data_IF_588059495070
#
_entry.id   IF_588059495070
#
_cell.length_a   1.000
_cell.length_b   1.000
_cell.length_c   1.000
_cell.angle_alpha   90.00
_cell.angle_beta   90.00
_cell.angle_gamma   90.00
#
_symmetry.space_group_name_H-M   'P 1'
#
loop_
_entity.id
_entity.type
_entity.pdbx_description
1 polymer ?
#
# COMPACT_ATOMS: atom_id res chain seq x y z
N UNK A 1 -1.86 9.53 21.98
CA UNK A 1 -0.77 8.93 20.61
C UNK A 1 0.98 9.37 21.48
N UNK A 2 2.09 8.27 21.23
CA UNK A 2 3.63 8.95 21.28
C UNK A 2 4.18 8.65 20.66
N UNK A 3 5.07 9.76 20.61
CA UNK A 3 6.80 9.38 19.72
C UNK A 3 6.82 8.15 19.16
N UNK A 4 6.98 8.28 17.97
CA UNK A 4 7.22 6.57 17.57
C UNK A 4 5.92 6.19 16.80
N UNK A 5 5.08 6.55 17.15
CA UNK A 5 3.53 5.94 16.92
C UNK A 5 3.15 6.46 15.50
N UNK A 6 2.51 5.45 14.87
CA UNK A 6 2.42 5.55 13.49
C UNK A 6 1.11 5.92 13.17
N UNK A 7 0.83 6.95 12.16
CA UNK A 7 -0.90 7.16 12.02
C UNK A 7 -0.81 7.55 10.99
N UNK A 8 -2.31 7.41 10.25
CA UNK A 8 -2.80 7.14 8.97
C UNK A 8 -3.17 8.86 9.28
N UNK A 9 -3.14 10.03 8.22
CA UNK A 9 -4.16 10.89 8.32
C UNK A 9 -4.18 11.48 7.19
N UNK A 10 -5.36 12.69 7.05
CA UNK A 10 -5.47 12.95 5.75
C UNK A 10 -5.11 15.08 6.06
N UNK A 11 -4.68 15.46 5.08
CA UNK A 11 -4.37 16.64 4.67
C UNK A 11 -5.56 17.32 4.74
N UNK A 12 -5.99 18.71 5.50
CA UNK A 12 -7.02 18.92 5.10
C UNK A 12 -7.36 20.68 5.07
N UNK A 13 -5.93 21.07 5.33
CA UNK A 13 -5.63 22.76 4.59
C UNK A 13 -3.87 22.42 4.59
N UNK A 14 -3.75 23.11 3.34
CA UNK A 14 -2.22 23.27 2.97
C UNK A 14 -2.30 24.47 2.13
N UNK A 15 -1.21 25.46 2.78
CA UNK A 15 -0.56 26.46 1.99
C UNK A 15 0.82 27.02 2.13
N UNK A 16 1.68 27.72 1.24
CA UNK A 16 2.80 27.87 0.90
C UNK A 16 3.07 28.53 2.08
N UNK A 17 3.17 29.20 2.51
CA UNK A 17 3.15 29.61 3.79
C UNK A 17 3.60 29.12 5.17
N UNK A 18 2.50 28.41 5.58
CA UNK A 18 2.61 27.14 6.54
C UNK A 18 2.60 25.92 6.70
N UNK A 19 2.92 25.23 7.44
CA UNK A 19 2.48 23.98 7.94
C UNK A 19 1.20 23.01 7.55
N UNK A 20 1.48 21.71 6.75
CA UNK A 20 -0.47 21.51 6.33
C UNK A 20 -0.54 20.99 7.45
N UNK A 21 -2.08 21.33 7.67
CA UNK A 21 -2.92 20.57 8.84
C UNK A 21 -3.56 19.55 8.31
N UNK A 22 -3.46 18.37 9.27
CA UNK A 22 -3.85 17.34 8.78
C UNK A 22 -4.85 16.82 10.19
N UNK A 23 -5.65 15.79 9.64
CA UNK A 23 -6.89 15.07 10.27
C UNK A 23 -6.65 13.28 10.68
N UNK A 24 -7.53 13.06 11.79
CA UNK A 24 -7.41 11.55 12.08
C UNK A 24 -8.94 11.48 12.29
N UNK A 25 -9.91 12.55 12.14
CA UNK A 25 -11.02 12.35 12.53
C UNK A 25 -12.26 11.35 11.56
N UNK A 26 -11.80 11.53 10.71
CA UNK A 26 -12.25 10.35 9.53
C UNK A 26 -12.31 8.85 9.39
N UNK A 27 -13.25 8.27 8.99
CA UNK A 27 -13.12 6.53 9.36
C UNK A 27 -11.81 5.90 8.31
N UNK A 28 -11.34 5.12 8.95
CA UNK A 28 -9.99 5.05 8.40
C UNK A 28 -9.10 5.62 8.40
N UNK A 29 -8.83 6.88 9.65
CA UNK A 29 -7.57 7.34 9.72
C UNK A 29 -7.31 6.95 11.49
N UNK A 30 -6.16 7.61 11.84
CA UNK A 30 -5.94 6.97 13.64
C UNK A 30 -4.85 6.15 13.43
N UNK A 31 -4.07 6.24 14.77
CA UNK A 31 -2.91 5.50 15.00
C UNK A 31 -3.16 3.79 14.17
N UNK A 32 -2.03 3.11 13.69
CA UNK A 32 -1.98 2.06 13.33
C UNK A 32 -0.94 1.01 14.39
N UNK A 33 -2.05 0.10 14.43
CA UNK A 33 -1.36 -1.33 15.95
C UNK A 33 -1.01 -2.20 14.70
N UNK A 34 0.23 -2.30 14.61
CA UNK A 34 0.74 -3.04 13.61
C UNK A 34 0.73 -3.45 12.11
N UNK A 35 1.45 -3.98 11.61
CA UNK A 35 1.97 -4.58 10.20
C UNK A 35 3.31 -3.77 9.75
N UNK A 36 3.47 -3.58 8.87
CA UNK A 36 4.47 -3.28 7.58
C UNK A 36 4.54 -1.93 7.22
N UNK A 37 5.40 -1.12 7.02
CA UNK A 37 5.42 0.17 6.29
C UNK A 37 6.91 -0.28 5.30
N UNK A 38 6.03 0.38 3.65
CA UNK A 38 7.60 0.02 3.19
C UNK A 38 7.25 1.22 1.91
N UNK A 39 8.42 1.33 1.65
CA UNK A 39 8.95 3.18 1.42
C UNK A 39 8.74 2.53 -0.39
N UNK A 40 7.72 3.41 -1.11
CA UNK A 40 7.52 3.63 -2.33
C UNK A 40 8.01 4.81 -2.96
N UNK A 41 8.56 5.20 -3.97
CA UNK A 41 9.22 6.58 -4.63
C UNK A 41 7.49 6.95 -4.71
N UNK A 42 6.92 8.18 -4.43
CA UNK A 42 5.55 9.08 -4.44
C UNK A 42 5.40 9.43 -5.78
N UNK A 43 6.45 8.77 -6.79
CA UNK A 43 5.41 9.22 -8.24
C UNK A 43 5.13 7.95 -8.83
N UNK A 44 5.29 7.00 -7.99
CA UNK A 44 4.76 5.43 -8.38
C UNK A 44 3.41 4.94 -7.54
N UNK A 45 3.42 6.00 -6.69
CA UNK A 45 2.00 6.12 -5.57
C UNK A 45 0.91 5.58 -6.76
N UNK A 46 0.05 6.58 -7.56
CA UNK A 46 -0.72 6.86 -8.44
C UNK A 46 -0.77 5.47 -9.46
N UNK A 47 0.74 4.87 -9.80
CA UNK A 47 0.94 3.02 -10.24
C UNK A 47 0.13 2.01 -9.59
N UNK A 48 0.76 2.34 -8.22
CA UNK A 48 -0.01 1.20 -7.40
C UNK A 48 -1.39 1.41 -7.01
N UNK A 49 -1.84 2.33 -6.71
CA UNK A 49 -3.35 2.46 -6.80
C UNK A 49 -4.41 1.92 -7.76
N UNK A 50 -3.75 2.51 -9.11
CA UNK A 50 -4.01 1.83 -10.09
C UNK A 50 -5.54 3.06 -10.67
N UNK A 51 -6.09 2.60 -12.14
CA UNK A 51 -7.06 3.20 -12.20
C UNK A 51 -8.58 3.13 -11.52
N UNK A 52 -9.10 3.80 -10.98
CA UNK A 52 -9.84 3.63 -9.82
C UNK A 52 -9.71 2.43 -8.60
N UNK A 53 -8.65 2.57 -8.21
CA UNK A 53 -8.14 1.56 -7.02
C UNK A 53 -7.82 0.22 -7.87
N UNK A 54 -8.14 -0.12 -9.11
CA UNK A 54 -8.01 -1.43 -9.17
C UNK A 54 -6.85 -1.99 -9.14
N UNK A 55 -5.65 -1.56 -9.45
CA UNK A 55 -4.27 -2.50 -8.99
C UNK A 55 -4.29 -2.86 -7.36
N UNK A 56 -4.33 -1.35 -6.28
CA UNK A 56 -4.00 -1.55 -4.86
C UNK A 56 -5.35 -3.21 -4.59
N UNK A 57 -6.60 -3.15 -5.51
CA UNK A 57 -7.65 -3.80 -4.55
C UNK A 57 -7.71 -5.20 -5.52
N UNK A 58 -6.96 -5.18 -6.19
CA UNK A 58 -6.62 -6.92 -6.91
C UNK A 58 -5.34 -7.14 -5.82
N UNK A 59 -4.41 -6.81 -5.45
CA UNK A 59 -3.24 -7.52 -3.97
C UNK A 59 -4.34 -7.46 -3.18
N UNK A 60 -5.17 -6.28 -3.06
CA UNK A 60 -5.57 -6.96 -1.48
C UNK A 60 -6.52 -8.45 -1.59
N UNK A 61 -7.25 -8.61 -2.73
CA UNK A 61 -8.14 -9.40 -3.09
C UNK A 61 -7.70 -10.75 -2.85
N UNK A 62 -6.50 -10.66 -3.49
CA UNK A 62 -5.29 -11.60 -3.93
C UNK A 62 -4.64 -12.26 -2.58
N UNK A 63 -4.42 -11.20 -2.10
CA UNK A 63 -3.41 -11.78 -0.90
C UNK A 63 -4.17 -11.68 0.37
N UNK A 64 -5.96 -11.10 0.59
CA UNK A 64 -6.10 -10.82 1.98
C UNK A 64 -5.45 -10.05 2.66
N UNK A 65 -4.66 -9.16 2.19
CA UNK A 65 -4.19 -8.31 3.17
C UNK A 65 -4.47 -6.69 2.94
N UNK A 66 -4.83 -5.78 3.90
CA UNK A 66 -4.84 -4.57 3.94
C UNK A 66 -3.94 -3.64 3.69
N UNK A 67 -3.96 -3.23 2.49
CA UNK A 67 -3.03 -2.31 1.98
C UNK A 67 -3.58 -0.58 2.24
N UNK A 68 -2.51 0.38 2.45
CA UNK A 68 -2.69 1.42 2.87
C UNK A 68 -1.59 2.43 2.39
N UNK A 69 -1.90 2.92 0.90
CA UNK A 69 -1.13 3.71 0.23
C UNK A 69 -1.09 5.23 0.57
N UNK A 70 -0.22 6.12 1.11
CA UNK A 70 -0.07 7.29 1.47
C UNK A 70 0.91 8.10 0.00
N UNK A 71 -0.31 9.09 -0.24
CA UNK A 71 0.16 9.81 -1.01
C UNK A 71 1.50 10.36 -0.64
N UNK A 72 2.46 10.36 0.47
CA UNK A 72 3.97 10.52 0.40
C UNK A 72 4.96 9.45 0.41
N UNK A 73 4.64 8.03 -0.18
CA UNK A 73 4.97 7.17 -0.90
C UNK A 73 5.58 6.07 0.45
N UNK A 74 4.88 6.10 1.68
CA UNK A 74 4.65 5.22 2.73
C UNK A 74 3.28 4.46 2.67
N UNK A 75 3.75 2.67 2.25
CA UNK A 75 2.44 1.72 1.96
C UNK A 75 2.63 0.81 3.11
N UNK A 76 1.64 1.22 3.63
CA UNK A 76 1.38 0.18 4.94
C UNK A 76 0.75 -1.31 4.76
N UNK A 77 0.70 -1.85 4.76
CA UNK A 77 0.56 -3.82 4.55
C UNK A 77 0.14 -4.30 5.77
N UNK A 78 -0.99 -4.64 6.03
CA UNK A 78 -1.41 -5.34 7.16
C UNK A 78 -1.91 -6.53 6.44
N UNK A 79 -1.74 -7.95 7.60
CA UNK A 79 -1.88 -9.02 7.56
C UNK A 79 -2.22 -10.07 8.54
N UNK A 80 -2.96 -11.22 8.52
CA UNK A 80 -3.18 -12.28 9.45
C UNK A 80 -1.62 -13.05 9.50
N UNK A 81 -1.48 -13.33 7.95
CA UNK A 81 -0.66 -14.82 7.20
C UNK A 81 1.17 -13.74 6.85
N UNK A 82 1.76 -14.53 7.09
CA UNK A 82 3.26 -13.50 6.77
C UNK A 82 3.59 -13.85 6.13
N UNK A 83 3.20 -14.87 5.35
CA UNK A 83 3.06 -15.48 3.22
C UNK A 83 2.78 -14.26 2.56
N UNK A 84 1.60 -14.23 2.96
CA UNK A 84 0.94 -13.10 2.46
C UNK A 84 1.17 -11.80 2.12
N UNK A 85 1.99 -11.65 3.17
CA UNK A 85 1.90 -9.82 4.04
C UNK A 85 3.45 -10.02 2.79
N UNK A 86 4.44 -10.34 2.95
CA UNK A 86 5.27 -10.95 1.90
C UNK A 86 4.95 -10.76 0.27
N UNK A 87 4.00 -11.89 -0.12
CA UNK A 87 3.80 -11.62 -1.05
C UNK A 87 3.43 -10.26 -1.73
N UNK A 88 2.11 -9.32 -0.61
CA UNK A 88 1.59 -8.10 -0.98
C UNK A 88 3.13 -7.22 -1.00
N UNK A 89 4.01 -7.22 0.26
CA UNK A 89 5.36 -6.23 0.28
C UNK A 89 6.04 -6.29 -1.72
N UNK A 90 6.34 -8.03 -1.90
CA UNK A 90 6.90 -8.22 -3.42
C UNK A 90 6.03 -7.61 -4.44
N UNK A 91 4.53 -7.71 -4.47
CA UNK A 91 3.96 -7.16 -5.45
C UNK A 91 4.10 -5.58 -5.72
N UNK A 92 4.21 -4.81 -4.26
CA UNK A 92 4.40 -3.02 -4.16
C UNK A 92 5.76 -3.03 -4.59
N UNK A 93 6.75 -4.26 -4.64
CA UNK A 93 8.22 -3.33 -5.67
C UNK A 93 8.18 -3.59 -6.66
N UNK A 94 7.58 -4.54 -7.29
CA UNK A 94 7.48 -5.18 -9.13
C UNK A 94 6.78 -4.11 -9.52
N UNK A 95 6.01 -3.19 -8.60
CA UNK A 95 5.21 -2.00 -8.85
C UNK A 95 6.26 -0.92 -9.25
N UNK A 96 7.23 -0.76 -8.10
CA UNK A 96 8.13 0.49 -8.12
C UNK A 96 9.31 0.55 -9.41
N UNK A 97 9.36 -1.07 -9.43
CA UNK A 97 10.78 -1.48 -10.58
C UNK A 97 10.23 -1.38 -11.85
N UNK A 98 8.71 -1.70 -12.07
CA UNK A 98 8.14 -2.01 -13.67
C UNK A 98 7.23 -0.81 -14.06
N UNK A 99 6.64 -0.15 -13.19
CA UNK A 99 5.62 1.24 -13.31
C UNK A 99 5.65 1.73 -14.62
N UNK A 100 6.64 1.73 -15.43
CA UNK A 100 6.87 2.19 -17.13
C UNK A 100 6.15 1.07 -18.21
N UNK A 101 6.32 -0.68 -17.84
CA UNK A 101 5.93 -0.99 -18.49
C UNK A 101 4.44 -1.91 -18.28
N UNK A 102 4.12 -2.06 -19.73
CA UNK A 102 2.65 -2.46 -20.12
C UNK A 102 1.91 -3.76 -19.19
N UNK A 103 0.65 -4.37 -18.74
CA UNK A 103 0.32 -5.82 -18.77
C UNK A 103 0.81 -5.57 -17.58
N UNK A 104 1.12 -5.15 -16.74
CA UNK A 104 1.96 -4.71 -15.21
C UNK A 104 1.27 -5.84 -14.56
N UNK A 105 -0.49 -5.25 -14.35
CA UNK A 105 -1.58 -5.89 -13.64
C UNK A 105 -1.64 -7.49 -14.43
N UNK A 106 -1.68 -7.64 -15.19
CA UNK A 106 -1.74 -9.41 -15.43
C UNK A 106 -0.60 -10.00 -14.70
N UNK A 107 0.91 -9.80 -14.83
CA UNK A 107 1.87 -9.67 -13.96
C UNK A 107 1.88 -10.34 -13.05
N UNK A 108 1.75 -9.11 -12.20
CA UNK A 108 1.38 -8.90 -10.72
C UNK A 108 0.48 -10.25 -10.02
N UNK A 109 -0.43 -10.28 -11.16
CA UNK A 109 -1.92 -11.56 -10.37
C UNK A 109 -1.71 -12.51 -10.74
N UNK A 110 -0.45 -12.94 -12.27
CA UNK A 110 -0.12 -14.17 -12.37
C UNK A 110 1.08 -14.47 -11.02
N UNK A 111 2.04 -13.90 -10.63
CA UNK A 111 2.68 -13.64 -9.80
C UNK A 111 2.25 -13.55 -8.41
N UNK A 112 1.04 -13.29 -8.11
CA UNK A 112 0.86 -13.76 -6.75
C UNK A 112 0.17 -14.95 -6.55
N UNK A 113 -1.01 -15.37 -7.57
CA UNK A 113 -1.17 -16.97 -7.88
C UNK A 113 -0.59 -17.95 -7.83
N UNK A 114 0.42 -17.68 -8.52
CA UNK A 114 1.44 -19.08 -8.79
C UNK A 114 2.70 -19.22 -7.34
N UNK A 115 2.46 -17.81 -6.52
CA UNK A 115 2.98 -18.07 -5.38
C UNK A 115 2.13 -18.53 -4.16
N UNK A 116 0.86 -18.29 -4.54
CA UNK A 116 -0.12 -18.99 -3.54
C UNK A 116 -0.20 -20.33 -3.69
N UNK A 117 -0.25 -21.30 -4.73
CA UNK A 117 -0.09 -22.64 -4.81
C UNK A 117 1.11 -23.04 -4.65
N UNK A 118 2.15 -22.23 -4.76
CA UNK A 118 3.50 -22.95 -3.90
C UNK A 118 3.60 -23.14 -2.36
N UNK A 119 2.68 -22.20 -1.89
CA UNK A 119 2.22 -22.25 -0.15
C UNK A 119 1.21 -23.15 0.08
N UNK A 120 0.17 -23.97 -0.82
CA UNK A 120 -0.65 -24.70 -0.40
C UNK A 120 -0.41 -26.50 -0.70
N UNK A 121 1.11 -26.52 -0.99
CA UNK A 121 1.26 -27.75 -1.54
C UNK A 121 2.85 -27.69 -0.60
#
# INVERSE_FOLDING_TARGET
MAIGDIIVAKVVAFDRTRDPAITVKERGLGKVEGGVIIDLTPTKVPRLIGKKGSMINMVKQLTGCELIAGQNGKVLIKGKNLKMVELAIHSVRMVEEQAHTSGLTDRIRRFIEERKEKFRG
#
